data_IF_987777895345
#
_entry.id   IF_987777895345
#
_cell.length_a   1.000
_cell.length_b   1.000
_cell.length_c   1.000
_cell.angle_alpha   90.00
_cell.angle_beta   90.00
_cell.angle_gamma   90.00
#
_symmetry.space_group_name_H-M   'P 1'
#
loop_
_entity.id
_entity.type
_entity.pdbx_description
1 polymer ?
#
# COMPACT_ATOMS: atom_id res chain seq x y z
N UNK A 1 -45.19 37.11 24.51
CA UNK A 1 -44.75 38.14 23.10
C UNK A 1 -43.96 37.29 22.10
N UNK A 2 -45.01 36.94 21.18
CA UNK A 2 -45.97 37.32 20.20
C UNK A 2 -44.79 38.46 19.50
N UNK A 3 -44.41 38.22 18.50
CA UNK A 3 -44.47 39.14 17.21
C UNK A 3 -43.01 37.57 16.46
N UNK A 4 -43.71 37.07 15.18
CA UNK A 4 -44.76 36.99 13.99
C UNK A 4 -43.94 37.58 12.79
N UNK A 5 -43.15 36.76 11.86
CA UNK A 5 -43.48 36.96 10.17
C UNK A 5 -42.61 37.88 9.73
N UNK A 6 -41.16 36.90 8.76
CA UNK A 6 -41.24 37.21 7.27
C UNK A 6 -40.62 36.25 6.37
N UNK A 7 -41.08 35.79 6.30
CA UNK A 7 -40.81 34.59 5.21
C UNK A 7 -40.39 35.48 3.93
N UNK A 8 -39.34 35.55 2.93
CA UNK A 8 -38.96 36.04 2.07
C UNK A 8 -38.39 35.12 0.83
N UNK A 9 -38.71 35.08 -0.25
CA UNK A 9 -38.17 34.10 -1.35
C UNK A 9 -36.97 34.70 -2.31
N UNK A 10 -36.10 33.92 -2.92
CA UNK A 10 -35.74 34.14 -4.12
C UNK A 10 -35.11 35.35 -4.58
N UNK A 11 -34.14 35.64 -4.75
CA UNK A 11 -33.28 36.03 -6.10
C UNK A 11 -32.07 35.58 -6.38
N UNK A 12 -31.91 34.90 -7.53
CA UNK A 12 -30.81 34.42 -7.99
C UNK A 12 -30.06 35.80 -8.64
N UNK A 13 -28.70 35.67 -8.02
CA UNK A 13 -27.64 36.34 -8.84
C UNK A 13 -26.51 35.50 -9.00
N UNK A 14 -26.43 35.14 -10.49
CA UNK A 14 -25.49 34.53 -10.84
C UNK A 14 -24.05 35.33 -10.99
N UNK A 15 -23.30 35.43 -10.44
CA UNK A 15 -21.23 35.71 -10.03
C UNK A 15 -20.93 34.78 -10.81
N UNK A 16 -20.34 34.59 -11.59
CA UNK A 16 -19.06 33.43 -12.40
C UNK A 16 -17.88 34.11 -10.91
N UNK A 17 -18.33 32.72 -10.58
CA UNK A 17 -16.48 32.04 -9.58
C UNK A 17 -16.37 31.55 -11.22
N UNK A 18 -15.18 32.25 -11.81
CA UNK A 18 -14.37 31.17 -12.34
C UNK A 18 -13.68 30.34 -10.97
N UNK A 19 -14.17 29.42 -10.85
CA UNK A 19 -13.57 28.42 -9.98
C UNK A 19 -12.34 27.61 -10.95
N UNK A 20 -11.05 27.76 -11.08
CA UNK A 20 -10.00 27.31 -11.76
C UNK A 20 -10.26 25.83 -10.72
N UNK A 21 -10.93 24.59 -11.85
CA UNK A 21 -10.93 23.43 -11.14
C UNK A 21 -9.47 22.75 -10.48
N UNK A 22 -9.69 22.77 -9.76
CA UNK A 22 -8.43 22.22 -9.02
C UNK A 22 -9.17 20.51 -8.98
N UNK A 23 -8.99 19.74 -9.51
CA UNK A 23 -8.69 18.23 -9.25
C UNK A 23 -9.12 17.85 -8.03
N UNK A 24 -9.87 17.41 -7.50
CA UNK A 24 -10.12 17.14 -5.85
C UNK A 24 -9.43 16.13 -5.88
N UNK A 25 -8.57 15.61 -4.70
CA UNK A 25 -7.88 14.35 -4.87
C UNK A 25 -8.48 13.48 -4.97
N UNK A 26 -8.18 12.65 -4.84
CA UNK A 26 -8.58 11.24 -5.76
C UNK A 26 -9.13 10.39 -4.11
N UNK A 27 -10.37 9.69 -4.05
CA UNK A 27 -10.45 8.99 -2.96
C UNK A 27 -9.49 8.35 -2.26
N UNK A 28 -8.33 7.52 -2.88
CA UNK A 28 -7.48 6.87 -2.48
C UNK A 28 -6.30 7.81 -1.85
N UNK A 29 -6.32 8.77 -2.15
CA UNK A 29 -5.30 9.98 -2.26
C UNK A 29 -5.85 10.63 -0.85
N UNK A 30 -6.70 10.81 -0.74
CA UNK A 30 -7.48 11.07 0.69
C UNK A 30 -6.93 10.09 1.54
N UNK A 31 -7.43 8.96 1.43
CA UNK A 31 -7.46 7.91 2.62
C UNK A 31 -5.60 7.45 2.69
N UNK A 32 -4.65 7.28 1.39
CA UNK A 32 -3.58 7.68 1.74
C UNK A 32 -3.19 8.50 3.01
N UNK A 33 -3.02 9.82 2.74
CA UNK A 33 -3.11 10.99 3.30
C UNK A 33 -3.57 10.89 4.95
N UNK A 34 -4.71 10.22 4.80
CA UNK A 34 -5.66 10.61 6.04
C UNK A 34 -4.89 9.25 7.37
N UNK A 35 -4.91 8.00 6.58
CA UNK A 35 -4.16 7.35 7.15
C UNK A 35 -2.53 7.50 7.77
N UNK A 36 -1.47 7.74 7.33
CA UNK A 36 -0.51 8.51 7.52
C UNK A 36 -0.42 9.69 8.77
N UNK A 37 -1.47 10.54 8.49
CA UNK A 37 -2.05 11.52 9.37
C UNK A 37 -2.01 10.69 10.82
N UNK A 38 -3.22 10.01 10.47
CA UNK A 38 -3.43 9.12 11.64
C UNK A 38 -1.87 8.17 12.65
N UNK A 39 -1.52 7.34 11.77
CA UNK A 39 -0.01 7.13 12.13
C UNK A 39 0.92 8.14 12.94
N UNK A 40 0.90 9.20 12.34
CA UNK A 40 1.54 10.13 12.98
C UNK A 40 0.95 10.64 14.44
N UNK A 41 -0.63 10.76 14.39
CA UNK A 41 -0.95 11.22 15.56
C UNK A 41 -0.67 9.91 16.68
N UNK A 42 -1.22 8.54 16.12
CA UNK A 42 -0.92 7.64 16.93
C UNK A 42 0.20 7.22 17.89
N UNK A 43 1.40 7.40 16.81
CA UNK A 43 2.74 7.64 17.24
C UNK A 43 3.15 8.65 18.03
N UNK A 44 2.70 9.93 18.00
CA UNK A 44 2.87 10.94 19.18
C UNK A 44 2.34 10.63 20.51
N UNK A 45 1.17 10.44 20.60
CA UNK A 45 0.58 9.72 21.56
C UNK A 45 1.14 8.75 22.23
N UNK A 46 1.15 7.46 21.59
CA UNK A 46 1.91 6.16 22.21
C UNK A 46 3.04 6.83 22.55
N UNK A 47 4.08 7.31 21.67
CA UNK A 47 5.25 7.98 22.42
C UNK A 47 5.35 8.77 23.57
N UNK A 48 4.39 9.58 23.73
CA UNK A 48 4.16 10.14 25.16
C UNK A 48 4.00 8.99 26.03
N UNK A 49 3.27 8.53 25.83
CA UNK A 49 3.00 7.49 27.16
C UNK A 49 4.09 6.86 27.67
N UNK A 50 4.68 6.00 26.58
CA UNK A 50 6.37 5.77 27.01
C UNK A 50 7.13 6.59 28.27
N UNK A 51 6.78 7.73 27.91
CA UNK A 51 7.62 8.65 29.27
C UNK A 51 7.43 8.22 30.69
N UNK A 52 6.12 7.23 30.50
CA UNK A 52 5.81 6.62 32.11
C UNK A 52 7.18 5.57 32.49
N UNK A 53 7.57 5.43 31.77
CA UNK A 53 8.85 3.90 31.89
C UNK A 53 9.69 4.03 31.96
N UNK A 54 10.63 3.61 32.70
CA UNK A 54 12.29 3.63 32.36
C UNK A 54 12.90 2.89 32.02
N UNK A 55 14.48 2.82 31.68
CA UNK A 55 15.11 1.61 31.48
C UNK A 55 14.50 1.01 30.20
N UNK A 56 14.56 -0.26 30.12
CA UNK A 56 14.30 -0.78 29.20
C UNK A 56 12.79 -1.02 28.92
N UNK A 57 12.39 -0.95 29.58
CA UNK A 57 10.51 -0.76 29.52
C UNK A 57 10.52 0.14 28.80
N UNK A 58 10.95 1.67 28.79
CA UNK A 58 10.80 2.55 27.83
C UNK A 58 10.94 2.46 26.48
N UNK A 59 12.63 1.49 26.50
CA UNK A 59 12.95 1.24 25.27
C UNK A 59 12.34 0.39 24.46
N UNK A 60 11.52 -0.50 24.80
CA UNK A 60 10.63 -1.70 24.39
C UNK A 60 9.08 -0.67 24.12
N UNK A 61 8.97 0.32 24.90
CA UNK A 61 7.27 1.02 24.46
C UNK A 61 7.61 1.96 23.26
N UNK A 62 9.07 2.26 23.50
CA UNK A 62 8.97 3.49 22.18
C UNK A 62 9.21 2.16 20.82
N UNK A 63 10.20 1.44 20.86
CA UNK A 63 10.49 0.81 19.71
C UNK A 63 8.75 0.26 18.98
N UNK A 64 8.00 -0.29 20.34
CA UNK A 64 6.56 -0.84 19.64
C UNK A 64 5.96 0.47 19.03
N UNK A 65 5.86 2.15 19.45
CA UNK A 65 4.67 2.36 18.94
C UNK A 65 5.96 3.16 17.60
N UNK A 66 7.01 2.57 17.18
CA UNK A 66 7.51 3.13 16.08
C UNK A 66 7.10 2.27 15.18
N UNK A 67 6.96 0.86 15.66
CA UNK A 67 6.79 -0.27 14.52
C UNK A 67 5.27 0.08 14.29
N UNK A 68 4.35 -0.17 15.14
CA UNK A 68 2.65 0.31 14.96
C UNK A 68 2.56 1.68 14.03
N UNK A 69 3.98 3.02 13.84
CA UNK A 69 3.69 3.77 12.88
C UNK A 69 4.09 3.51 11.36
N UNK A 70 5.02 2.43 11.74
CA UNK A 70 5.48 2.08 10.12
C UNK A 70 4.55 1.12 9.77
N UNK A 71 4.16 0.33 10.55
CA UNK A 71 3.02 -1.00 9.79
C UNK A 71 1.86 -0.02 9.14
N UNK A 72 1.26 0.76 9.72
CA UNK A 72 0.32 1.90 9.02
C UNK A 72 0.87 2.20 7.97
N UNK A 73 1.98 3.16 8.21
CA UNK A 73 2.64 3.90 6.89
C UNK A 73 2.38 2.86 5.39
N UNK A 74 3.37 1.64 6.09
CA UNK A 74 3.85 0.88 5.12
C UNK A 74 2.60 -0.06 4.28
N UNK A 75 1.61 -0.21 4.87
CA UNK A 75 0.46 -0.93 4.51
C UNK A 75 -0.71 0.26 4.03
N UNK A 76 -0.69 1.50 4.18
CA UNK A 76 -0.96 2.57 3.27
C UNK A 76 -0.66 2.70 2.31
N UNK A 77 0.87 2.87 1.78
CA UNK A 77 1.08 3.01 0.93
C UNK A 77 1.32 1.58 -0.08
N UNK A 78 1.32 0.44 0.55
CA UNK A 78 0.70 -0.63 -0.48
C UNK A 78 -0.46 -0.98 -0.59
N UNK A 79 -1.48 -0.23 0.02
CA UNK A 79 -2.29 0.09 -0.63
C UNK A 79 -2.87 1.27 -1.87
N UNK A 80 -2.54 2.26 -1.15
CA UNK A 80 -2.28 3.57 -2.55
C UNK A 80 -1.74 3.22 -3.61
N UNK A 81 -0.46 2.67 -3.80
CA UNK A 81 0.08 2.45 -5.17
C UNK A 81 -0.34 0.77 -5.61
N UNK A 82 -1.10 0.39 -4.97
CA UNK A 82 -1.42 -1.42 -5.61
C UNK A 82 -0.75 -2.03 -6.09
N UNK A 83 0.91 -1.80 -6.21
CA UNK A 83 1.73 -2.85 -7.06
C UNK A 83 2.21 -3.31 -5.85
N UNK A 84 2.57 -4.66 -6.76
CA UNK A 84 3.03 -5.89 -6.30
C UNK A 84 4.61 -5.58 -5.34
N UNK A 85 5.51 -4.53 -6.23
CA UNK A 85 6.51 -3.65 -5.45
C UNK A 85 6.31 -2.89 -4.01
N UNK A 86 5.24 -2.19 -4.07
CA UNK A 86 4.55 -1.66 -3.18
C UNK A 86 4.09 -2.21 -1.55
N UNK A 87 3.57 -3.51 -1.82
CA UNK A 87 3.34 -4.56 -1.18
C UNK A 87 4.92 -5.71 -0.69
N UNK A 88 5.35 -5.74 -1.69
CA UNK A 88 6.99 -6.09 -1.09
C UNK A 88 7.50 -5.55 -0.04
N UNK A 89 7.57 -3.90 -0.60
CA UNK A 89 8.44 -2.88 0.45
C UNK A 89 7.45 -2.95 1.65
N UNK A 90 6.41 -2.84 1.89
CA UNK A 90 5.68 -2.77 3.21
C UNK A 90 6.35 -4.06 3.92
N UNK A 91 6.62 -5.00 3.09
CA UNK A 91 6.64 -6.08 4.42
C UNK A 91 7.91 -6.11 4.42
N UNK A 92 8.92 -6.32 4.01
CA UNK A 92 10.35 -5.40 3.81
C UNK A 92 10.69 -3.98 5.38
N UNK A 93 9.86 -3.42 5.35
CA UNK A 93 9.81 -2.09 6.31
C UNK A 93 8.92 -2.56 7.76
N UNK A 94 7.87 -3.65 7.21
CA UNK A 94 6.93 -4.02 8.31
C UNK A 94 8.14 -4.99 8.99
N UNK A 95 8.84 -6.20 8.67
CA UNK A 95 9.93 -7.33 9.15
C UNK A 95 11.12 -6.40 9.77
N UNK A 96 11.73 -5.72 9.26
CA UNK A 96 12.64 -4.52 9.89
C UNK A 96 11.95 -3.63 11.27
N UNK A 97 11.03 -3.08 11.03
CA UNK A 97 10.41 -2.80 12.12
C UNK A 97 10.06 -3.99 13.93
N UNK A 98 9.72 -4.90 12.86
CA UNK A 98 9.45 -5.92 14.27
C UNK A 98 10.58 -6.85 14.57
N UNK A 99 11.65 -6.58 14.13
CA UNK A 99 13.38 -6.44 14.33
C UNK A 99 13.56 -5.37 15.43
N UNK A 100 12.95 -4.29 15.29
CA UNK A 100 13.74 -3.62 15.78
C UNK A 100 12.93 -3.70 17.61
N UNK A 101 11.39 -3.93 17.64
CA UNK A 101 10.99 -3.97 18.51
C UNK A 101 11.65 -5.81 19.85
N UNK A 102 11.59 -6.59 19.12
CA UNK A 102 12.17 -8.16 19.15
C UNK A 102 14.11 -7.52 19.89
N UNK A 103 14.73 -6.60 19.13
CA UNK A 103 15.99 -6.62 19.78
C UNK A 103 15.65 -5.13 21.07
N UNK A 104 14.84 -4.56 20.73
CA UNK A 104 14.78 -4.07 21.92
C UNK A 104 14.35 -4.63 23.19
N UNK A 105 13.62 -5.84 23.07
CA UNK A 105 12.48 -6.65 23.71
C UNK A 105 14.02 -7.86 24.66
N UNK A 106 14.96 -7.66 23.52
CA UNK A 106 16.34 -8.38 23.82
C UNK A 106 17.33 -7.99 25.06
N UNK A 107 17.19 -6.48 25.13
CA UNK A 107 18.00 -5.88 25.93
C UNK A 107 17.99 -5.80 27.12
N UNK A 108 17.19 -6.42 27.90
CA UNK A 108 17.00 -7.04 28.97
C UNK A 108 17.26 -8.25 29.55
N UNK A 109 17.92 -8.84 28.79
CA UNK A 109 18.73 -9.99 29.05
C UNK A 109 20.48 -9.64 29.00
N UNK A 110 21.34 -10.89 29.20
CA UNK A 110 22.44 -10.51 29.57
C UNK A 110 23.44 -11.79 28.80
N UNK A 111 25.31 -11.11 28.12
CA UNK A 111 25.77 -12.13 27.90
C UNK A 111 25.39 -13.16 26.86
N UNK A 112 25.03 -14.14 26.79
CA UNK A 112 25.00 -15.22 25.92
C UNK A 112 23.69 -15.40 25.27
N UNK A 113 22.79 -14.82 26.97
CA UNK A 113 21.57 -15.20 26.63
C UNK A 113 20.75 -13.47 25.28
N UNK A 114 21.55 -12.72 25.63
CA UNK A 114 21.07 -11.48 24.58
C UNK A 114 21.50 -11.53 23.23
N UNK A 115 22.70 -12.30 23.34
CA UNK A 115 23.62 -12.36 21.95
C UNK A 115 23.21 -13.40 21.13
N UNK A 116 21.72 -14.79 21.76
CA UNK A 116 21.12 -15.83 20.97
C UNK A 116 19.96 -15.06 20.97
N UNK A 117 19.44 -13.94 21.76
CA UNK A 117 18.09 -13.49 21.41
C UNK A 117 18.30 -12.66 20.35
N UNK A 118 19.17 -11.73 20.18
CA UNK A 118 19.04 -10.88 18.62
C UNK A 118 19.56 -11.80 17.85
N UNK A 119 20.24 -13.01 17.85
CA UNK A 119 20.60 -13.75 16.45
C UNK A 119 19.19 -14.19 15.93
N UNK A 120 18.28 -14.73 17.55
CA UNK A 120 16.71 -15.46 16.54
C UNK A 120 15.89 -14.20 15.78
N UNK A 121 15.71 -12.95 16.58
CA UNK A 121 15.18 -11.70 15.99
C UNK A 121 15.80 -11.13 14.86
N UNK A 122 17.26 -11.62 14.53
CA UNK A 122 17.70 -11.31 13.19
C UNK A 122 16.96 -12.37 12.19
N UNK A 123 17.27 -13.49 12.74
CA UNK A 123 16.63 -15.19 11.89
C UNK A 123 15.32 -14.60 11.30
N UNK A 124 14.71 -14.35 12.22
CA UNK A 124 12.96 -13.35 11.80
C UNK A 124 12.81 -13.00 11.01
N UNK A 125 13.99 -11.86 10.97
CA UNK A 125 13.65 -10.43 10.24
C UNK A 125 14.43 -11.05 8.51
N UNK A 126 15.40 -11.87 8.54
CA UNK A 126 15.90 -12.95 7.66
C UNK A 126 15.33 -13.38 6.77
N UNK A 127 13.81 -14.15 7.40
CA UNK A 127 13.34 -14.76 7.28
C UNK A 127 12.19 -14.21 6.20
N UNK A 128 11.52 -13.54 7.52
CA UNK A 128 10.36 -12.45 6.42
C UNK A 128 10.79 -11.67 5.33
N UNK A 129 12.16 -10.88 5.32
CA UNK A 129 12.42 -10.13 4.15
C UNK A 129 12.48 -11.17 2.75
N UNK A 130 13.17 -12.41 3.03
CA UNK A 130 13.60 -13.43 2.03
C UNK A 130 12.28 -14.16 1.40
N UNK A 131 11.23 -14.56 2.29
CA UNK A 131 9.90 -14.76 2.03
C UNK A 131 8.98 -13.41 0.91
N UNK A 132 9.21 -12.08 1.97
CA UNK A 132 8.63 -11.30 0.91
C UNK A 132 9.26 -11.12 -0.50
N UNK A 133 10.36 -11.73 -0.84
CA UNK A 133 11.56 -11.49 -1.71
C UNK A 133 10.93 -12.58 -3.09
N UNK A 134 11.07 -14.01 -2.48
CA UNK A 134 10.19 -14.69 -3.14
C UNK A 134 9.09 -15.19 -3.41
N UNK A 135 8.22 -14.68 -2.59
CA UNK A 135 6.52 -14.06 -3.02
C UNK A 135 6.80 -13.25 -4.19
N UNK A 136 7.49 -12.12 -4.18
CA UNK A 136 7.80 -10.95 -5.25
C UNK A 136 7.86 -11.95 -7.03
N UNK A 137 8.87 -12.59 -6.64
CA UNK A 137 9.70 -13.40 -7.72
C UNK A 137 8.86 -14.10 -8.64
N UNK A 138 7.86 -15.34 -7.86
CA UNK A 138 6.77 -16.18 -7.98
C UNK A 138 5.47 -15.75 -8.78
N UNK A 139 5.28 -14.00 -8.47
CA UNK A 139 4.02 -13.70 -8.93
C UNK A 139 4.29 -12.84 -10.43
N UNK A 140 6.00 -12.46 -10.20
CA UNK A 140 6.31 -11.74 -11.23
C UNK A 140 6.65 -13.14 -12.73
N UNK A 141 7.20 -13.75 -12.19
CA UNK A 141 7.33 -15.39 -13.24
C UNK A 141 5.88 -15.92 -13.37
N UNK A 142 5.24 -16.13 -12.85
CA UNK A 142 3.36 -16.01 -13.13
C UNK A 142 2.65 -15.23 -14.06
N UNK A 143 3.48 -14.15 -14.09
CA UNK A 143 2.64 -12.93 -14.46
C UNK A 143 3.19 -12.78 -15.91
N UNK A 144 4.55 -13.01 -16.22
CA UNK A 144 5.20 -13.19 -17.26
C UNK A 144 4.89 -14.49 -17.98
N UNK A 145 4.72 -15.65 -17.13
CA UNK A 145 4.10 -16.63 -18.72
C UNK A 145 2.73 -17.03 -18.80
N UNK A 146 2.53 -16.36 -18.18
CA UNK A 146 0.82 -15.40 -18.60
C UNK A 146 0.76 -15.06 -19.83
N UNK A 147 1.66 -13.81 -19.84
CA UNK A 147 1.96 -12.64 -20.81
C UNK A 147 2.72 -13.73 -22.25
N UNK A 148 3.63 -14.43 -22.10
CA UNK A 148 4.02 -15.02 -23.22
C UNK A 148 3.19 -16.36 -23.33
N UNK A 149 2.04 -16.87 -23.17
CA UNK A 149 1.08 -17.74 -23.26
C UNK A 149 0.02 -17.09 -24.20
N UNK A 150 -0.30 -15.89 -23.60
CA UNK A 150 -1.29 -14.68 -24.40
C UNK A 150 -0.61 -14.45 -25.44
N UNK A 151 0.70 -14.18 -25.67
CA UNK A 151 0.79 -13.42 -26.89
C UNK A 151 1.24 -14.42 -27.75
N UNK A 152 1.59 -16.15 -27.69
CA UNK A 152 1.46 -17.04 -28.12
C UNK A 152 -0.34 -17.02 -28.57
N UNK A 153 -1.40 -17.45 -27.80
CA UNK A 153 -2.57 -17.86 -28.54
C UNK A 153 -2.79 -16.54 -29.23
N UNK A 154 -2.66 -15.44 -29.16
CA UNK A 154 -2.99 -14.35 -30.16
C UNK A 154 -2.09 -14.02 -31.38
N UNK A 155 -1.03 -15.02 -31.56
CA UNK A 155 -0.22 -14.77 -32.79
C UNK A 155 -0.82 -15.89 -33.65
N UNK A 156 -1.37 -17.22 -32.95
CA UNK A 156 -2.23 -18.07 -33.61
C UNK A 156 -3.78 -17.30 -33.80
N UNK A 157 -4.37 -16.91 -32.88
CA UNK A 157 -5.65 -16.14 -33.20
C UNK A 157 -5.07 -15.06 -35.04
N UNK A 158 -4.16 -14.50 -35.25
CA UNK A 158 -4.25 -13.52 -35.75
C UNK A 158 -4.10 -14.49 -37.01
N UNK A 159 -3.08 -15.10 -37.28
CA UNK A 159 -2.78 -16.31 -38.14
C UNK A 159 -4.30 -16.86 -38.71
N UNK A 160 -5.39 -17.33 -37.57
CA UNK A 160 -6.54 -17.83 -38.38
C UNK A 160 -7.39 -16.57 -39.07
N UNK A 161 -7.10 -15.28 -38.34
CA UNK A 161 -7.93 -14.33 -39.35
C UNK A 161 -7.46 -14.24 -40.65
N UNK A 162 -5.95 -14.56 -40.78
CA UNK A 162 -5.22 -14.49 -42.36
C UNK A 162 -6.34 -15.21 -43.27
N UNK A 163 -7.21 -16.37 -42.64
CA UNK A 163 -7.85 -16.73 -44.23
C UNK A 163 -9.02 -15.87 -44.22
N UNK A 164 -9.00 -15.08 -43.74
CA UNK A 164 -10.21 -13.65 -44.33
C UNK A 164 -9.59 -12.91 -44.74
N UNK A 165 -11.40 -12.19 -45.73
CA UNK A 165 -10.36 -11.14 -46.72
C UNK A 165 -11.72 -9.86 -46.37
N UNK A 166 -11.14 -8.26 -46.23
CA UNK A 166 -11.96 -7.33 -46.02
C UNK A 166 -12.57 -7.14 -44.69
N UNK A 167 -13.56 -6.68 -44.25
CA UNK A 167 -14.51 -6.80 -43.19
C UNK A 167 -14.58 -7.77 -42.23
N UNK A 168 -14.69 -8.49 -42.94
CA UNK A 168 -14.48 -9.50 -41.87
C UNK A 168 -12.82 -9.98 -41.28
N UNK A 169 -12.07 -9.63 -41.90
CA UNK A 169 -10.51 -9.67 -41.53
C UNK A 169 -9.98 -8.79 -40.82
N UNK A 170 -11.06 -7.69 -40.66
CA UNK A 170 -10.43 -6.21 -39.72
C UNK A 170 -11.80 -6.46 -38.86
N UNK A 171 -12.49 -7.17 -38.73
CA UNK A 171 -13.34 -7.55 -37.14
C UNK A 171 -12.78 -8.76 -36.55
N UNK A 172 -12.05 -9.85 -37.30
CA UNK A 172 -11.47 -10.83 -36.56
C UNK A 172 -10.05 -10.33 -35.80
N UNK A 173 -9.56 -9.66 -36.64
CA UNK A 173 -8.19 -9.01 -35.56
C UNK A 173 -8.46 -8.25 -34.78
N UNK A 174 -9.71 -7.31 -34.91
CA UNK A 174 -10.32 -6.60 -33.46
C UNK A 174 -10.21 -7.22 -32.17
N UNK A 175 -11.34 -7.87 -33.19
CA UNK A 175 -11.54 -9.22 -31.74
C UNK A 175 -10.72 -9.85 -30.94
N UNK A 176 -9.84 -10.24 -31.70
CA UNK A 176 -8.75 -10.97 -30.85
C UNK A 176 -7.65 -10.16 -30.38
N UNK A 177 -7.74 -8.87 -30.41
CA UNK A 177 -6.93 -8.04 -30.09
C UNK A 177 -7.69 -7.66 -28.80
N UNK A 178 -9.07 -7.42 -28.61
CA UNK A 178 -10.01 -7.49 -27.52
C UNK A 178 -9.78 -8.56 -26.14
N UNK A 179 -9.87 -9.95 -26.95
CA UNK A 179 -9.53 -11.07 -26.49
C UNK A 179 -8.15 -11.28 -25.55
N UNK A 180 -7.21 -10.53 -26.45
CA UNK A 180 -6.12 -10.90 -25.82
C UNK A 180 -5.13 -9.76 -24.63
N UNK A 181 -6.41 -8.43 -25.07
CA UNK A 181 -5.54 -7.52 -24.44
C UNK A 181 -4.33 -7.01 -25.22
N UNK A 182 -4.20 -6.63 -26.42
CA UNK A 182 -2.94 -6.69 -27.15
C UNK A 182 -3.08 -5.65 -28.71
#
# INVERSE_FOLDING_TARGET
>A
MKNAYAMMLLSAAAAGFAASAIAAPTEATVAYTMANQRAAANYKVARAKCNSFAGNLRTVCVAEARSARIHLEANAKAQYKSSLSARTDAREAIADADYDVAKARCASKTGNAEAVCIKEAKAAEVSAVADAKADKKVIEARADARDDKQTADYKVAIEKCDALAGAAKDACVMSARYQFDK
#
